data_IF_922916158785
#
_entry.id   IF_922916158785
#
_cell.length_a   1.000
_cell.length_b   1.000
_cell.length_c   1.000
_cell.angle_alpha   90.00
_cell.angle_beta   90.00
_cell.angle_gamma   90.00
#
_symmetry.space_group_name_H-M   'P 1'
#
loop_
_entity.id
_entity.type
_entity.pdbx_description
1 polymer ?
#
# COMPACT_ATOMS: atom_id res chain seq x y z
N UNK A 1 -15.16 -4.88 -6.52
CA UNK A 1 -16.86 -4.94 -6.66
C UNK A 1 -16.91 -3.35 -7.04
N UNK A 2 -17.55 -3.42 -8.41
CA UNK A 2 -17.73 -1.96 -8.77
C UNK A 2 -18.70 -1.06 -8.15
N UNK A 3 -18.55 -0.18 -7.69
CA UNK A 3 -19.63 0.37 -7.26
C UNK A 3 -19.64 1.54 -6.16
N UNK A 4 -20.34 1.64 -5.17
CA UNK A 4 -20.57 3.01 -4.01
C UNK A 4 -20.37 1.92 -2.95
N UNK A 5 -19.18 2.00 -2.27
CA UNK A 5 -19.32 1.50 -0.76
C UNK A 5 -19.12 2.59 0.30
N UNK A 6 -19.37 2.62 1.45
CA UNK A 6 -19.10 2.96 2.80
C UNK A 6 -17.95 2.23 3.63
N UNK A 7 -17.39 2.87 4.27
CA UNK A 7 -16.44 2.45 5.38
C UNK A 7 -15.58 1.58 4.82
N UNK A 8 -14.65 2.00 4.02
CA UNK A 8 -13.77 0.94 3.02
C UNK A 8 -12.41 1.29 3.60
N UNK A 9 -11.49 0.38 4.33
CA UNK A 9 -10.46 0.39 4.84
C UNK A 9 -9.53 -0.30 3.96
N UNK A 10 -8.50 0.26 3.59
CA UNK A 10 -6.93 0.00 2.84
C UNK A 10 -5.95 -0.40 4.10
N UNK A 11 -5.63 -2.02 3.88
CA UNK A 11 -4.68 -2.79 4.44
C UNK A 11 -3.41 -2.72 3.46
N UNK A 12 -2.54 -2.35 3.61
CA UNK A 12 -1.42 -2.39 3.21
C UNK A 12 -0.27 -2.76 3.48
N UNK A 13 1.12 -3.64 2.47
CA UNK A 13 2.12 -4.37 3.12
C UNK A 13 3.13 -3.06 3.25
N UNK A 14 3.84 -2.97 4.33
CA UNK A 14 4.71 -1.89 4.38
C UNK A 14 6.17 -2.06 3.99
N UNK A 15 5.84 -2.27 2.99
CA UNK A 15 6.84 -2.32 1.97
C UNK A 15 6.98 -4.11 0.98
N UNK A 16 5.72 -4.21 0.17
CA UNK A 16 5.52 -5.76 -0.24
C UNK A 16 6.87 -6.58 -0.80
N UNK A 17 7.34 -5.63 -1.80
CA UNK A 17 8.50 -6.44 -2.57
C UNK A 17 10.01 -6.99 -1.70
N UNK A 18 10.05 -5.90 -1.23
CA UNK A 18 11.71 -5.49 -0.10
C UNK A 18 11.44 -6.52 1.00
N UNK A 19 10.38 -6.68 1.68
CA UNK A 19 9.58 -8.04 2.80
C UNK A 19 9.66 -8.89 2.34
N UNK A 20 9.43 -9.69 1.14
CA UNK A 20 9.58 -10.72 0.18
C UNK A 20 11.23 -11.17 0.22
N UNK A 21 11.84 -10.49 -0.41
CA UNK A 21 13.55 -10.16 -0.72
C UNK A 21 13.87 -10.57 0.82
N UNK A 22 13.58 -9.95 1.79
CA UNK A 22 14.21 -10.59 2.96
C UNK A 22 13.62 -11.63 3.60
N UNK A 23 11.99 -12.08 3.90
CA UNK A 23 11.31 -13.64 3.71
C UNK A 23 11.70 -14.71 3.17
N UNK A 24 12.26 -14.25 1.67
CA UNK A 24 12.54 -15.59 0.76
C UNK A 24 14.11 -15.67 0.69
N UNK A 25 14.56 -14.83 1.51
CA UNK A 25 16.44 -14.50 1.59
C UNK A 25 16.92 -14.80 0.02
N UNK A 26 15.88 -13.60 -0.96
CA UNK A 26 16.45 -13.94 -2.02
C UNK A 26 17.68 -13.22 -2.52
N UNK A 27 18.43 -13.77 -2.96
CA UNK A 27 19.73 -13.25 -3.17
C UNK A 27 20.69 -14.50 -4.39
N UNK A 28 21.56 -13.97 -4.87
CA UNK A 28 22.11 -15.03 -6.22
C UNK A 28 23.26 -16.29 -5.16
N UNK A 29 23.58 -15.63 -4.20
CA UNK A 29 24.30 -16.46 -3.21
C UNK A 29 23.59 -17.48 -2.25
N UNK A 30 22.53 -17.67 -2.55
CA UNK A 30 21.46 -18.14 -1.64
C UNK A 30 20.52 -19.33 -2.28
N UNK A 31 20.35 -19.03 -3.66
CA UNK A 31 19.86 -19.14 -4.91
C UNK A 31 20.49 -21.31 -4.33
N UNK A 32 19.28 -21.77 -4.73
CA UNK A 32 19.83 -23.25 -4.86
C UNK A 32 19.78 -23.73 -5.98
N UNK A 33 21.17 -24.59 -6.38
CA UNK A 33 21.65 -25.46 -7.51
C UNK A 33 20.82 -26.48 -7.78
N UNK A 34 20.12 -27.31 -8.77
CA UNK A 34 19.77 -28.09 -8.64
C UNK A 34 20.77 -29.47 -8.66
N UNK A 35 20.02 -30.41 -7.96
CA UNK A 35 20.48 -31.44 -7.01
C UNK A 35 21.25 -30.97 -5.91
N UNK A 36 21.12 -29.75 -4.91
CA UNK A 36 21.71 -29.37 -3.87
C UNK A 36 20.35 -28.89 -2.97
N UNK A 37 19.36 -29.41 -3.40
CA UNK A 37 18.11 -29.28 -2.63
C UNK A 37 18.29 -29.33 -0.96
N UNK A 38 17.66 -29.01 -0.14
CA UNK A 38 17.36 -29.10 1.36
C UNK A 38 16.06 -28.94 1.92
N UNK A 39 15.35 -29.51 2.26
CA UNK A 39 14.08 -29.57 3.37
C UNK A 39 13.63 -27.99 3.26
N UNK A 40 14.50 -27.57 4.09
CA UNK A 40 14.64 -26.15 5.10
C UNK A 40 14.88 -24.98 3.81
N UNK A 41 14.67 -25.69 2.41
CA UNK A 41 14.83 -24.21 1.99
C UNK A 41 13.73 -23.82 1.04
N UNK A 42 13.81 -22.13 1.28
CA UNK A 42 12.63 -21.50 0.66
C UNK A 42 12.17 -21.70 -0.92
N UNK A 43 10.97 -21.89 -1.15
CA UNK A 43 10.60 -22.49 -2.78
C UNK A 43 9.84 -20.86 -3.21
N UNK A 44 10.67 -20.75 -4.19
CA UNK A 44 10.21 -19.25 -5.30
C UNK A 44 9.34 -20.10 -6.16
N UNK A 45 9.03 -19.61 -7.45
CA UNK A 45 8.81 -19.45 -8.68
C UNK A 45 9.66 -20.06 -9.42
N UNK A 46 9.67 -21.49 -9.83
CA UNK A 46 10.72 -22.67 -10.58
C UNK A 46 11.96 -22.64 -9.83
N UNK A 47 12.85 -21.62 -8.75
CA UNK A 47 13.75 -21.94 -8.14
C UNK A 47 13.54 -22.41 -6.59
N UNK A 48 14.47 -21.95 -6.43
CA UNK A 48 14.82 -22.22 -4.55
C UNK A 48 16.09 -21.31 -3.66
N UNK A 49 15.74 -20.81 -2.78
CA UNK A 49 17.09 -19.90 -1.93
C UNK A 49 17.25 -20.91 -0.43
N UNK A 50 18.77 -20.66 0.24
CA UNK A 50 18.90 -21.22 0.81
C UNK A 50 18.47 -20.54 2.14
N UNK A 51 17.66 -20.63 3.56
CA UNK A 51 17.00 -20.30 4.58
C UNK A 51 18.54 -19.29 5.40
N UNK A 52 19.73 -19.75 5.34
CA UNK A 52 20.72 -19.55 5.78
C UNK A 52 22.13 -19.91 4.98
N UNK A 53 23.05 -18.90 5.21
CA UNK A 53 23.10 -17.84 6.02
C UNK A 53 22.31 -16.77 5.02
N UNK A 54 22.35 -15.43 5.96
CA UNK A 54 21.63 -14.38 4.88
C UNK A 54 22.36 -13.80 3.97
N UNK A 55 21.57 -13.61 2.52
CA UNK A 55 22.14 -13.25 1.15
C UNK A 55 22.22 -11.78 1.38
N UNK A 56 23.49 -11.23 0.60
CA UNK A 56 23.66 -10.14 0.32
C UNK A 56 22.48 -9.52 0.40
N UNK A 57 21.73 -9.31 -0.86
CA UNK A 57 20.31 -8.41 -0.64
C UNK A 57 19.58 -7.96 -0.05
N UNK A 58 18.95 -9.33 0.77
CA UNK A 58 18.27 -9.35 1.90
C UNK A 58 19.02 -8.32 2.97
N UNK A 59 19.81 -8.81 3.30
CA UNK A 59 21.00 -7.59 4.09
C UNK A 59 20.89 -6.17 3.96
N UNK A 60 21.04 -5.97 2.62
CA UNK A 60 21.05 -4.33 1.84
C UNK A 60 19.45 -3.84 2.12
N UNK A 61 18.47 -5.08 1.76
CA UNK A 61 17.33 -4.08 2.00
C UNK A 61 17.23 -3.82 3.63
N UNK A 62 17.65 -4.76 4.29
CA UNK A 62 17.38 -4.05 5.98
C UNK A 62 18.41 -3.30 6.54
N UNK A 63 19.38 -2.92 5.68
CA UNK A 63 20.27 -1.86 6.11
C UNK A 63 19.57 -0.37 5.71
N UNK A 64 19.07 -0.73 4.47
CA UNK A 64 18.13 -0.12 3.80
C UNK A 64 16.81 0.80 4.83
N UNK A 65 16.31 -0.22 5.59
CA UNK A 65 14.82 -0.09 6.42
C UNK A 65 15.09 0.54 8.06
N UNK A 66 16.42 0.18 8.05
CA UNK A 66 17.20 0.95 9.86
C UNK A 66 17.51 2.53 8.83
N UNK A 67 18.19 2.43 7.78
CA UNK A 67 18.48 4.22 7.54
C UNK A 67 16.86 4.82 7.19
N UNK A 68 15.96 4.03 6.82
CA UNK A 68 14.85 5.16 6.42
C UNK A 68 13.75 4.91 7.55
N UNK A 69 14.04 4.28 8.91
CA UNK A 69 13.37 4.29 9.94
C UNK A 69 14.76 5.65 10.72
N UNK A 70 15.59 5.41 10.60
CA UNK A 70 16.04 6.21 11.32
C UNK A 70 15.78 8.27 10.71
N UNK A 71 15.54 8.09 9.51
CA UNK A 71 15.42 9.45 8.62
C UNK A 71 13.71 9.90 9.34
N UNK A 72 12.78 8.60 9.57
CA UNK A 72 11.00 8.81 9.88
C UNK A 72 11.17 9.53 11.31
N UNK A 73 12.14 9.28 12.33
CA UNK A 73 12.56 9.78 13.63
C UNK A 73 12.80 10.84 13.67
N UNK A 74 13.71 11.35 12.62
CA UNK A 74 14.75 12.33 12.49
C UNK A 74 13.38 13.48 12.45
N UNK A 75 12.78 12.89 10.81
CA UNK A 75 11.69 13.65 10.77
C UNK A 75 10.31 14.18 11.65
N UNK A 76 10.08 13.20 12.25
CA UNK A 76 8.72 12.97 13.07
C UNK A 76 9.99 14.24 14.55
N UNK A 77 10.64 14.24 14.85
CA UNK A 77 11.53 15.55 15.85
C UNK A 77 11.19 16.57 15.41
N UNK A 78 11.65 16.82 14.43
CA UNK A 78 11.71 17.79 13.19
C UNK A 78 10.14 18.61 13.06
N UNK A 79 9.11 17.99 13.18
CA UNK A 79 8.20 17.98 13.09
C UNK A 79 7.39 18.29 14.52
N UNK A 80 7.83 17.76 15.45
CA UNK A 80 7.26 18.10 17.04
C UNK A 80 8.02 19.64 17.21
N UNK A 81 9.26 19.86 17.02
CA UNK A 81 10.34 20.82 17.06
C UNK A 81 10.04 22.37 16.41
N UNK A 82 10.02 22.21 15.12
CA UNK A 82 10.12 22.97 14.27
C UNK A 82 9.23 23.05 13.68
N UNK A 83 7.62 21.87 13.34
CA UNK A 83 6.96 22.20 12.88
C UNK A 83 6.76 21.89 11.18
N UNK A 84 5.81 20.92 10.42
CA UNK A 84 5.59 19.74 9.30
C UNK A 84 6.78 21.14 8.37
N UNK A 85 6.38 22.86 8.18
CA UNK A 85 7.00 23.15 7.38
C UNK A 85 7.98 23.97 7.32
N UNK A 86 9.54 23.36 8.05
CA UNK A 86 9.97 23.52 8.38
C UNK A 86 11.18 23.22 7.45
N UNK A 87 12.42 23.47 7.87
CA UNK A 87 13.59 22.77 6.33
C UNK A 87 14.28 21.76 7.21
N UNK A 88 14.30 21.66 8.25
CA UNK A 88 14.23 20.18 8.70
C UNK A 88 13.87 19.43 8.48
N UNK A 89 12.49 19.45 8.64
CA UNK A 89 11.28 18.48 8.20
C UNK A 89 11.22 18.33 6.60
N UNK A 90 11.65 18.84 5.68
CA UNK A 90 11.65 18.69 4.62
C UNK A 90 12.67 18.24 3.72
N UNK A 91 13.59 18.36 4.90
CA UNK A 91 15.29 17.35 4.76
C UNK A 91 14.96 16.36 5.27
N UNK A 92 14.54 16.13 5.91
CA UNK A 92 14.84 14.44 6.45
C UNK A 92 13.21 13.49 6.14
N UNK A 93 11.85 14.57 5.61
CA UNK A 93 11.16 13.74 4.31
C UNK A 93 11.75 13.48 3.01
N UNK A 94 12.23 14.16 2.66
CA UNK A 94 13.26 14.37 1.22
C UNK A 94 14.12 12.56 1.67
N UNK A 95 14.92 12.62 2.33
CA UNK A 95 16.05 11.40 2.80
C UNK A 95 15.15 9.89 2.74
N UNK A 96 14.56 10.23 3.82
CA UNK A 96 13.35 8.83 4.11
C UNK A 96 12.81 8.61 2.81
N UNK A 97 12.37 9.60 1.85
CA UNK A 97 11.47 8.99 0.25
C UNK A 97 12.84 8.63 -0.44
N UNK A 98 13.94 9.03 -0.73
CA UNK A 98 14.83 8.88 -1.55
C UNK A 98 15.58 7.37 -0.86
N UNK A 99 15.68 6.94 0.55
CA UNK A 99 15.65 5.55 0.99
C UNK A 99 14.50 4.24 0.46
N UNK A 100 13.45 4.93 0.35
CA UNK A 100 12.24 3.92 0.05
C UNK A 100 12.12 4.21 -1.47
N UNK A 101 12.69 5.01 -2.26
CA UNK A 101 13.05 4.51 -3.80
C UNK A 101 14.27 4.02 -3.71
N UNK A 102 14.97 3.91 -3.37
CA UNK A 102 16.38 3.20 -3.46
C UNK A 102 16.35 1.48 -3.07
N UNK A 103 15.17 1.24 -2.24
CA UNK A 103 14.93 -0.04 -1.66
C UNK A 103 14.31 -0.34 -3.08
N UNK A 104 12.83 -0.23 -3.57
CA UNK A 104 12.34 -0.60 -4.49
C UNK A 104 12.99 -0.66 -5.85
N UNK A 105 14.72 -0.25 -5.87
CA UNK A 105 15.06 -0.52 -7.11
C UNK A 105 15.86 -1.55 -7.10
N UNK A 106 16.05 -2.27 -5.95
CA UNK A 106 16.51 -4.01 -6.21
C UNK A 106 15.38 -4.78 -7.00
N UNK A 107 14.50 -4.64 -6.55
CA UNK A 107 13.14 -5.53 -7.33
C UNK A 107 13.01 -4.88 -9.20
N UNK A 108 13.22 -3.71 -9.29
CA UNK A 108 13.34 -3.30 -10.69
C UNK A 108 14.36 -3.98 -11.43
N UNK A 109 16.08 -3.30 -10.50
CA UNK A 109 17.18 -4.29 -11.05
C UNK A 109 16.91 -5.26 -11.65
N UNK A 110 16.37 -6.40 -11.01
CA UNK A 110 16.14 -7.60 -10.87
C UNK A 110 15.09 -8.11 -12.14
N UNK A 111 14.65 -7.65 -12.35
CA UNK A 111 13.59 -7.84 -13.40
C UNK A 111 14.01 -7.32 -15.10
N UNK A 112 15.22 -6.47 -14.96
CA UNK A 112 16.23 -6.38 -16.37
C UNK A 112 16.74 -7.41 -16.78
N UNK A 113 16.60 -8.47 -15.95
CA UNK A 113 17.66 -9.87 -15.95
C UNK A 113 19.33 -9.17 -16.49
N UNK A 114 20.16 -10.47 -16.82
CA UNK A 114 21.45 -10.19 -17.34
C UNK A 114 21.61 -9.40 -18.43
N UNK A 115 21.08 -9.17 -19.40
CA UNK A 115 21.18 -8.84 -20.57
C UNK A 115 20.68 -7.11 -20.44
N UNK A 116 20.09 -6.68 -19.55
CA UNK A 116 19.43 -5.53 -19.21
C UNK A 116 20.72 -4.61 -18.23
N UNK A 117 20.90 -5.96 -17.04
CA UNK A 117 21.85 -5.40 -15.70
C UNK A 117 22.44 -6.60 -15.66
N UNK A 118 23.87 -6.66 -15.30
CA UNK A 118 24.66 -7.39 -15.37
C UNK A 118 24.44 -8.21 -14.14
N UNK A 119 24.02 -7.73 -13.03
CA UNK A 119 23.31 -8.30 -12.01
C UNK A 119 22.11 -8.52 -11.60
N UNK A 120 21.21 -8.60 -12.81
CA UNK A 120 19.73 -8.79 -13.44
C UNK A 120 19.48 -10.07 -12.92
N UNK A 121 18.33 -10.96 -12.30
CA UNK A 121 18.47 -12.42 -12.71
C UNK A 121 16.98 -12.44 -12.44
N UNK A 122 16.49 -12.76 -13.30
CA UNK A 122 15.11 -13.11 -13.46
C UNK A 122 14.69 -13.96 -12.46
N UNK A 123 14.87 -15.08 -12.26
CA UNK A 123 13.83 -16.22 -10.95
C UNK A 123 13.88 -15.46 -9.78
N UNK A 124 14.93 -14.59 -9.27
CA UNK A 124 14.85 -13.58 -7.42
C UNK A 124 13.67 -12.76 -7.91
N UNK A 125 13.53 -11.92 -9.05
CA UNK A 125 12.27 -11.58 -9.60
C UNK A 125 10.96 -11.80 -9.49
N UNK A 126 11.28 -13.17 -10.41
CA UNK A 126 10.13 -13.99 -10.18
C UNK A 126 9.76 -14.55 -9.02
N UNK A 127 10.42 -14.72 -8.17
CA UNK A 127 9.81 -15.30 -7.12
C UNK A 127 9.36 -14.25 -5.66
N UNK A 128 10.08 -13.19 -6.23
CA UNK A 128 9.72 -11.76 -5.39
C UNK A 128 7.63 -11.27 -5.97
N UNK A 129 7.70 -11.24 -7.27
CA UNK A 129 6.08 -10.89 -7.74
C UNK A 129 5.62 -12.44 -6.99
N UNK A 130 5.91 -13.48 -7.28
CA UNK A 130 4.79 -14.79 -6.59
C UNK A 130 4.90 -14.80 -4.89
N UNK A 131 6.21 -14.69 -4.25
CA UNK A 131 5.45 -14.29 -2.69
C UNK A 131 4.46 -13.22 -2.73
N UNK A 132 5.02 -12.02 -3.26
CA UNK A 132 3.80 -10.98 -3.17
C UNK A 132 2.70 -11.29 -3.68
N UNK A 133 2.26 -11.64 -4.42
CA UNK A 133 0.73 -12.48 -5.09
C UNK A 133 0.22 -13.02 -3.90
N UNK A 134 0.98 -14.44 -3.88
CA UNK A 134 0.88 -15.16 -2.73
C UNK A 134 0.49 -14.29 -1.58
N UNK A 135 0.99 -13.77 -0.86
CA UNK A 135 1.04 -12.94 0.34
C UNK A 135 0.12 -11.94 0.35
N UNK A 136 -0.80 -11.30 -0.76
CA UNK A 136 -2.02 -10.89 -1.07
C UNK A 136 -3.01 -11.43 -1.15
N UNK A 137 -2.76 -12.97 -1.64
CA UNK A 137 -4.11 -13.50 -2.01
C UNK A 137 -4.61 -13.87 -0.46
N UNK A 138 -3.18 -14.27 0.21
CA UNK A 138 -3.54 -15.16 1.38
C UNK A 138 -4.39 -14.04 2.73
N UNK A 139 -3.96 -12.56 2.68
CA UNK A 139 -4.15 -11.93 3.17
C UNK A 139 -5.94 -11.78 3.07
N UNK A 140 -6.19 -12.06 1.94
CA UNK A 140 -7.76 -11.89 1.30
C UNK A 140 -8.63 -12.85 1.92
N UNK A 141 -8.19 -13.88 1.55
CA UNK A 141 -8.72 -15.42 2.41
C UNK A 141 -8.95 -15.01 3.35
N UNK A 142 -7.90 -14.94 4.23
CA UNK A 142 -7.83 -14.99 5.61
C UNK A 142 -9.18 -14.00 6.28
N UNK A 143 -8.85 -12.07 5.49
CA UNK A 143 -9.65 -11.06 6.14
C UNK A 143 -11.29 -11.92 5.56
N UNK A 144 -11.51 -12.91 4.48
CA UNK A 144 -13.00 -13.44 3.98
C UNK A 144 -13.05 -14.47 5.34
N UNK A 145 -12.46 -14.97 5.82
CA UNK A 145 -12.78 -16.36 7.04
C UNK A 145 -12.85 -15.45 7.93
N UNK A 146 -12.83 -14.23 8.56
CA UNK A 146 -13.08 -13.60 9.77
C UNK A 146 -14.14 -12.73 9.38
N UNK A 147 -14.72 -12.76 8.72
CA UNK A 147 -15.98 -12.20 8.39
C UNK A 147 -16.37 -10.86 7.62
N UNK A 148 -14.97 -10.42 6.86
CA UNK A 148 -14.99 -8.88 6.07
C UNK A 148 -14.72 -8.82 4.95
N UNK A 149 -15.71 -8.52 4.06
CA UNK A 149 -15.86 -8.32 2.29
C UNK A 149 -14.49 -7.73 1.93
N UNK A 150 -13.76 -8.42 1.02
CA UNK A 150 -12.69 -7.59 0.51
C UNK A 150 -13.15 -6.99 -1.40
N UNK A 151 -13.18 -5.92 -1.30
CA UNK A 151 -13.91 -5.87 -2.50
C UNK A 151 -13.32 -4.81 -3.06
N UNK A 152 -11.95 -4.68 -3.52
CA UNK A 152 -11.07 -4.63 -4.30
C UNK A 152 -9.38 -4.96 -3.59
N UNK A 153 -8.63 -5.30 -4.37
CA UNK A 153 -7.20 -5.41 -4.25
C UNK A 153 -6.40 -4.64 -5.76
N UNK A 154 -5.20 -3.87 -4.93
CA UNK A 154 -4.20 -3.53 -6.09
C UNK A 154 -2.70 -3.51 -5.28
N UNK A 155 -1.97 -4.01 -6.50
CA UNK A 155 -0.66 -4.72 -5.97
C UNK A 155 -0.03 -4.69 -4.72
N UNK A 156 -0.25 -4.14 -3.29
CA UNK A 156 0.08 -4.78 -2.45
C UNK A 156 -0.91 -4.20 -1.17
N UNK A 157 -2.06 -4.21 -1.85
CA UNK A 157 -3.06 -3.61 -0.67
C UNK A 157 -4.58 -4.39 -1.35
N UNK A 158 -5.10 -4.55 -0.06
CA UNK A 158 -6.38 -4.83 -0.40
C UNK A 158 -7.38 -3.69 0.59
N UNK A 159 -8.91 -3.69 -0.10
CA UNK A 159 -9.76 -2.99 0.06
C UNK A 159 -11.01 -3.69 0.73
N UNK A 160 -10.86 -3.35 2.11
CA UNK A 160 -12.08 -3.84 3.21
C UNK A 160 -12.89 -3.21 3.47
N UNK A 161 -14.08 -3.60 3.17
CA UNK A 161 -15.42 -3.02 3.66
C UNK A 161 -15.76 -3.34 5.68
N UNK A 162 -15.47 -2.59 6.42
CA UNK A 162 -15.69 -2.72 7.57
C UNK A 162 -17.24 -2.83 8.13
N UNK A 163 -18.17 -2.65 7.72
CA UNK A 163 -19.57 -2.52 7.61
C UNK A 163 -20.35 -0.90 7.51
N UNK A 164 -21.70 -0.65 7.24
CA UNK A 164 -22.26 0.23 6.82
C UNK A 164 -22.91 0.82 7.83
N UNK A 165 -22.74 0.14 9.06
CA UNK A 165 -23.89 1.06 9.79
C UNK A 165 -22.27 1.07 11.53
N UNK A 166 -21.04 0.92 11.25
CA UNK A 166 -20.25 0.75 12.11
C UNK A 166 -20.05 2.88 12.62
N UNK A 167 -19.62 3.01 13.20
CA UNK A 167 -18.74 4.26 13.36
C UNK A 167 -17.75 4.31 12.58
N UNK A 168 -16.69 5.38 12.29
CA UNK A 168 -15.66 5.73 12.39
C UNK A 168 -14.15 5.26 13.16
N UNK A 169 -14.65 5.24 14.74
CA UNK A 169 -13.80 4.82 15.86
C UNK A 169 -14.02 3.47 16.00
N UNK A 170 -15.11 2.25 15.58
CA UNK A 170 -15.16 1.16 15.63
C UNK A 170 -14.65 0.77 14.28
N UNK A 171 -14.79 1.05 13.18
CA UNK A 171 -13.74 1.27 11.90
C UNK A 171 -12.27 1.08 12.24
N UNK A 172 -12.02 2.03 12.59
CA UNK A 172 -10.42 2.43 13.33
C UNK A 172 -9.70 1.01 13.95
N UNK A 173 -10.70 0.53 15.22
CA UNK A 173 -10.25 -0.58 16.38
C UNK A 173 -10.26 -1.93 15.30
N UNK A 174 -11.27 -1.69 14.39
CA UNK A 174 -10.76 -3.10 13.56
C UNK A 174 -10.19 -3.37 12.39
N UNK A 175 -9.64 -1.97 11.72
CA UNK A 175 -8.43 -1.94 10.76
C UNK A 175 -7.52 -1.95 11.41
N UNK A 176 -7.32 -1.48 12.76
CA UNK A 176 -5.86 -2.08 13.88
C UNK A 176 -5.13 -3.43 13.85
N UNK A 177 -7.04 -4.13 14.40
CA UNK A 177 -6.86 -5.64 15.13
C UNK A 177 -6.54 -6.45 13.62
N UNK A 178 -7.29 -6.00 12.43
CA UNK A 178 -7.12 -6.71 11.38
C UNK A 178 -5.61 -6.71 10.41
N UNK A 179 -4.73 -5.63 10.50
CA UNK A 179 -3.78 -5.52 10.24
C UNK A 179 -2.80 -6.57 11.68
N UNK A 180 -3.02 -6.20 12.53
CA UNK A 180 -2.10 -7.04 13.44
C UNK A 180 -2.14 -8.99 13.34
N UNK A 181 -3.38 -8.94 13.03
CA UNK A 181 -3.90 -10.77 12.95
C UNK A 181 -3.17 -10.89 11.50
N UNK A 182 -3.51 -10.12 10.60
CA UNK A 182 -3.07 -10.73 8.96
C UNK A 182 -1.37 -10.42 9.06
N UNK A 183 -0.76 -9.70 9.91
CA UNK A 183 0.40 -9.47 9.96
C UNK A 183 1.28 -10.77 10.86
N UNK A 184 0.47 -11.24 11.67
CA UNK A 184 1.05 -12.28 12.40
C UNK A 184 1.18 -13.82 11.54
N UNK A 185 -0.29 -13.93 11.11
CA UNK A 185 -0.70 -15.01 9.41
C UNK A 185 0.53 -14.55 8.82
N UNK A 186 0.98 -13.60 8.23
CA UNK A 186 1.66 -13.83 7.15
C UNK A 186 3.30 -13.78 7.64
N UNK A 187 3.75 -13.66 8.68
CA UNK A 187 4.70 -13.95 9.56
C UNK A 187 5.04 -15.28 9.69
N UNK A 188 3.82 -15.73 10.58
CA UNK A 188 3.80 -17.28 10.91
C UNK A 188 4.33 -18.11 9.43
N UNK A 189 3.71 -17.93 8.36
CA UNK A 189 3.34 -18.62 7.11
C UNK A 189 5.36 -19.05 6.75
N UNK A 190 5.64 -17.73 6.26
CA UNK A 190 7.10 -17.46 5.72
C UNK A 190 8.20 -17.50 6.67
N UNK A 191 8.01 -17.51 8.19
CA UNK A 191 8.87 -17.65 9.52
C UNK A 191 9.80 -16.41 9.51
N UNK A 192 9.42 -15.27 8.81
CA UNK A 192 9.72 -14.09 9.31
C UNK A 192 8.83 -12.73 9.42
N UNK A 193 9.49 -12.25 10.43
CA UNK A 193 8.76 -10.64 10.95
C UNK A 193 9.24 -9.22 9.61
N UNK A 194 9.88 -10.10 8.28
CA UNK A 194 10.07 -8.44 7.77
C UNK A 194 8.34 -8.30 6.92
N UNK A 195 7.25 -9.49 7.26
CA UNK A 195 6.02 -9.05 6.47
C UNK A 195 5.04 -8.00 7.58
N UNK A 196 4.82 -7.38 7.04
CA UNK A 196 4.15 -6.13 8.13
C UNK A 196 2.69 -5.73 7.05
N UNK A 197 1.45 -6.04 7.78
CA UNK A 197 0.77 -5.22 7.38
C UNK A 197 -0.03 -4.03 7.80
N UNK A 198 -0.49 -3.11 7.26
CA UNK A 198 -0.53 -2.07 8.23
C UNK A 198 -1.92 -1.59 7.99
N UNK A 199 -3.19 -0.89 8.17
CA UNK A 199 -4.18 -0.03 7.70
C UNK A 199 -3.39 1.51 7.32
N UNK A 200 -3.73 1.79 6.11
CA UNK A 200 -2.94 2.35 5.54
C UNK A 200 -3.72 3.86 5.92
N UNK A 201 -5.34 3.87 5.88
CA UNK A 201 -6.29 4.70 5.64
C UNK A 201 -7.94 3.76 5.95
N UNK A 202 -8.82 4.90 6.49
CA UNK A 202 -10.48 4.50 6.20
C UNK A 202 -10.97 5.77 5.25
N UNK A 203 -11.78 5.40 4.66
CA UNK A 203 -12.72 6.22 3.84
C UNK A 203 -14.38 5.72 3.90
N UNK A 204 -15.02 6.81 4.29
CA UNK A 204 -16.20 6.59 4.82
C UNK A 204 -17.43 6.63 3.22
N UNK A 205 -16.77 7.22 2.04
CA UNK A 205 -17.29 6.85 0.93
C UNK A 205 -15.94 6.70 0.07
N UNK A 206 -16.27 5.37 -1.01
CA UNK A 206 -15.47 5.11 -2.32
C UNK A 206 -16.22 4.34 -2.98
N UNK A 207 -15.95 5.05 -4.28
CA UNK A 207 -16.63 4.77 -5.54
C UNK A 207 -15.64 3.99 -6.56
N UNK A 208 -15.91 2.92 -6.88
CA UNK A 208 -14.91 2.55 -8.36
C UNK A 208 -15.99 2.31 -9.23
N UNK A 209 -16.04 3.03 -10.61
CA UNK A 209 -16.06 3.07 -11.55
C UNK A 209 -15.94 1.96 -12.29
N UNK A 210 -14.99 1.66 -11.97
CA UNK A 210 -14.23 0.23 -13.28
C UNK A 210 -13.11 0.38 -12.69
N UNK A 211 -12.28 -1.39 -13.00
CA UNK A 211 -10.91 -1.39 -12.83
C UNK A 211 -10.09 -0.67 -13.11
N UNK A 212 -9.00 -0.57 -11.77
CA UNK A 212 -7.74 0.49 -11.89
C UNK A 212 -8.43 2.12 -11.28
N UNK A 213 -9.77 2.35 -11.54
CA UNK A 213 -10.16 3.67 -10.97
C UNK A 213 -10.99 3.44 -9.81
N UNK A 214 -10.52 4.77 -9.17
CA UNK A 214 -11.80 4.87 -7.51
C UNK A 214 -11.12 6.11 -7.29
N UNK A 215 -12.38 6.64 -6.38
CA UNK A 215 -12.63 7.86 -5.71
C UNK A 215 -12.66 7.66 -4.14
N UNK A 216 -12.04 7.80 -3.09
CA UNK A 216 -12.65 7.75 -1.82
C UNK A 216 -12.39 8.82 -0.42
N UNK A 217 -13.58 9.32 -0.09
CA UNK A 217 -13.23 10.13 0.76
C UNK A 217 -12.42 9.77 1.94
N UNK A 218 -11.44 10.04 2.25
CA UNK A 218 -10.77 10.08 3.58
C UNK A 218 -11.41 10.49 4.91
N UNK A 219 -11.63 9.80 5.52
CA UNK A 219 -11.95 10.03 7.34
C UNK A 219 -10.98 10.05 8.90
N UNK A 220 -10.03 8.74 8.18
CA UNK A 220 -9.03 7.95 9.08
C UNK A 220 -7.76 7.67 8.43
N UNK A 221 -6.79 8.28 9.46
CA UNK A 221 -5.24 7.44 8.96
C UNK A 221 -4.41 7.04 10.28
N UNK A 222 -3.39 6.07 10.30
CA UNK A 222 -2.88 6.19 11.04
C UNK A 222 -1.98 7.03 12.12
N UNK A 223 -1.46 7.11 12.89
CA UNK A 223 -0.97 8.54 13.73
C UNK A 223 -1.27 10.01 13.42
N UNK A 224 -2.64 9.84 12.62
CA UNK A 224 -2.45 11.66 12.81
C UNK A 224 -3.07 11.95 14.34
N UNK A 225 -2.61 11.41 15.24
CA UNK A 225 -3.29 11.66 16.66
C UNK A 225 -4.66 12.55 17.11
N UNK A 226 -4.94 12.55 16.64
CA UNK A 226 -6.61 12.83 17.20
C UNK A 226 -7.55 12.08 16.26
N UNK A 227 -9.23 11.55 17.27
CA UNK A 227 -10.23 11.49 16.42
C UNK A 227 -9.82 11.79 14.87
N UNK A 228 -11.00 10.92 14.44
CA UNK A 228 -10.85 11.31 12.74
C UNK A 228 -11.08 12.64 12.50
N UNK A 229 -10.58 13.30 11.74
CA UNK A 229 -10.34 14.02 11.13
C UNK A 229 -11.33 15.06 11.32
N UNK A 230 -11.62 16.12 12.61
CA UNK A 230 -12.72 16.86 12.92
C UNK A 230 -13.54 17.60 11.29
N UNK A 231 -14.46 16.71 10.72
CA UNK A 231 -15.48 17.04 9.84
C UNK A 231 -15.16 18.56 9.79
N UNK A 232 -14.65 19.26 9.66
CA UNK A 232 -14.90 20.42 9.05
C UNK A 232 -13.42 21.34 9.15
N UNK A 233 -12.12 21.09 9.25
CA UNK A 233 -11.01 21.53 9.35
C UNK A 233 -9.95 21.63 8.32
N UNK A 234 -10.69 20.47 7.02
CA UNK A 234 -9.62 20.87 6.21
C UNK A 234 -10.70 20.75 4.64
N UNK A 235 -10.49 21.33 3.72
CA UNK A 235 -11.72 21.40 2.38
C UNK A 235 -11.26 19.71 2.03
N UNK A 236 -12.48 19.26 1.86
CA UNK A 236 -13.64 18.44 1.68
C UNK A 236 -12.10 17.53 0.07
N UNK A 237 -12.11 18.70 -0.42
CA UNK A 237 -10.62 18.47 -1.86
C UNK A 237 -9.37 17.80 -1.17
N UNK A 238 -8.82 18.34 0.09
CA UNK A 238 -7.77 17.59 0.42
C UNK A 238 -7.76 16.26 1.20
N UNK A 239 -8.87 16.07 1.19
CA UNK A 239 -9.48 14.33 1.62
C UNK A 239 -9.63 13.49 0.95
N UNK A 240 -9.35 13.60 -0.41
CA UNK A 240 -9.86 12.10 -1.44
C UNK A 240 -8.80 11.49 -1.92
N UNK A 241 -8.65 10.54 -1.90
CA UNK A 241 -7.44 9.46 -2.75
C UNK A 241 -8.36 9.28 -3.51
N UNK A 242 -7.59 9.26 -4.75
CA UNK A 242 -8.04 9.13 -6.26
C UNK A 242 -6.94 7.87 -6.86
N UNK A 243 -7.07 7.20 -7.68
CA UNK A 243 -6.45 6.49 -8.32
C UNK A 243 -6.65 6.05 -9.81
N UNK A 244 -6.17 6.54 -10.73
CA UNK A 244 -6.44 6.42 -12.42
C UNK A 244 -7.46 7.15 -12.87
N UNK A 245 -8.06 8.21 -12.24
CA UNK A 245 -9.41 9.51 -12.08
C UNK A 245 -8.48 10.44 -13.33
N UNK A 246 -9.18 10.98 -14.22
CA UNK A 246 -9.09 12.43 -14.92
C UNK A 246 -8.41 13.11 -14.39
N UNK A 247 -9.27 13.32 -12.99
CA UNK A 247 -9.28 14.75 -11.99
C UNK A 247 -7.06 15.10 -11.56
N UNK A 248 -6.56 13.77 -11.49
CA UNK A 248 -5.39 13.37 -11.40
C UNK A 248 -4.34 13.27 -12.41
N UNK A 249 -4.61 13.03 -13.71
CA UNK A 249 -4.41 13.49 -14.93
C UNK A 249 -3.14 14.77 -15.16
N UNK A 250 -1.59 14.81 -15.05
CA UNK A 250 -1.64 15.98 -15.57
C UNK A 250 -1.69 16.91 -16.58
N UNK A 251 -2.47 16.38 -17.52
CA UNK A 251 -3.02 17.12 -19.07
C UNK A 251 -4.67 16.91 -19.20
N UNK A 252 -5.20 17.28 -17.90
CA UNK A 252 -6.80 17.98 -17.39
C UNK A 252 -7.05 18.98 -17.15
N UNK A 253 -7.63 19.36 -17.75
CA UNK A 253 -8.11 21.09 -17.96
C UNK A 253 -8.13 21.19 -16.43
N UNK A 254 -8.05 22.30 -15.90
CA UNK A 254 -9.04 22.84 -14.40
C UNK A 254 -10.34 22.50 -14.81
N UNK A 255 -11.15 22.89 -15.79
CA UNK A 255 -12.80 22.91 -15.90
C UNK A 255 -13.21 21.33 -15.61
N UNK A 256 -12.44 20.25 -16.08
CA UNK A 256 -12.71 18.74 -16.35
C UNK A 256 -12.00 18.47 -15.06
N UNK A 257 -10.90 18.54 -14.12
CA UNK A 257 -10.87 18.58 -13.11
C UNK A 257 -11.98 18.43 -11.86
N UNK A 258 -12.68 20.06 -12.20
CA UNK A 258 -13.58 20.37 -10.97
C UNK A 258 -14.64 19.56 -11.45
N UNK A 259 -15.42 19.57 -12.89
CA UNK A 259 -16.18 18.51 -13.06
C UNK A 259 -16.10 17.36 -12.54
N UNK A 260 -15.12 16.52 -12.87
CA UNK A 260 -14.98 15.40 -12.53
C UNK A 260 -15.40 15.02 -10.53
N UNK A 261 -14.46 16.18 -9.99
CA UNK A 261 -14.40 16.19 -8.15
C UNK A 261 -16.28 16.49 -8.05
N UNK A 262 -16.47 17.39 -8.28
CA UNK A 262 -17.86 17.41 -7.85
C UNK A 262 -19.13 16.35 -8.56
N UNK A 263 -19.05 15.76 -9.75
CA UNK A 263 -19.80 15.36 -10.21
C UNK A 263 -19.59 13.49 -8.89
N UNK A 264 -17.90 13.39 -8.38
CA UNK A 264 -17.91 12.44 -7.49
C UNK A 264 -18.23 13.05 -5.96
N UNK A 265 -18.59 13.99 -5.57
CA UNK A 265 -19.28 14.52 -4.47
C UNK A 265 -20.61 14.29 -4.43
N UNK A 266 -21.28 14.68 -5.84
CA UNK A 266 -22.90 14.27 -5.56
C UNK A 266 -23.09 12.98 -5.71
N UNK A 267 -22.35 11.62 -6.39
CA UNK A 267 -22.93 10.72 -5.98
C UNK A 267 -22.54 10.21 -4.67
N UNK A 268 -21.59 10.54 -3.97
CA UNK A 268 -21.32 10.36 -2.86
C UNK A 268 -22.30 10.53 -1.84
N UNK A 269 -22.80 11.85 -1.75
CA UNK A 269 -24.05 12.74 -1.48
C UNK A 269 -25.46 11.85 -1.69
N UNK A 270 -25.51 10.86 -2.58
CA UNK A 270 -26.88 10.18 -3.31
C UNK A 270 -27.33 11.09 -4.47
N UNK A 271 -26.95 11.94 -5.08
CA UNK A 271 -27.73 12.90 -6.23
C UNK A 271 -28.31 11.60 -6.88
N UNK A 272 -29.05 12.28 -7.39
CA UNK A 272 -29.88 10.97 -8.46
C UNK A 272 -28.96 11.40 -9.63
N UNK A 273 -29.37 10.39 -10.84
CA UNK A 273 -28.09 10.73 -11.91
C UNK A 273 -28.53 11.69 -12.65
N UNK A 274 -30.23 12.54 -13.05
CA UNK A 274 -30.09 13.21 -13.81
C UNK A 274 -29.71 14.59 -13.28
N UNK A 275 -29.62 15.02 -12.28
CA UNK A 275 -28.91 15.99 -11.38
C UNK A 275 -27.68 15.90 -11.48
N UNK A 276 -26.92 15.02 -11.38
CA UNK A 276 -25.67 15.19 -11.89
C UNK A 276 -25.18 15.77 -13.21
N UNK A 277 -26.51 14.61 -14.36
CA UNK A 277 -26.08 15.60 -15.77
C UNK A 277 -26.42 17.01 -15.94
N UNK A 278 -27.18 17.13 -14.77
CA UNK A 278 -27.58 18.56 -15.28
C UNK A 278 -26.58 19.93 -14.89
N UNK A 279 -25.92 19.09 -13.44
CA UNK A 279 -24.87 19.99 -13.40
C UNK A 279 -23.61 19.79 -14.26
N UNK A 280 -23.34 18.90 -14.87
CA UNK A 280 -21.71 18.64 -16.37
C UNK A 280 -22.67 19.66 -17.36
N UNK A 281 -23.70 19.56 -17.38
CA UNK A 281 -23.96 20.36 -18.37
C UNK A 281 -24.06 22.10 -18.42
N UNK A 282 -23.97 22.04 -16.95
CA UNK A 282 -24.10 24.05 -16.51
C UNK A 282 -22.83 24.05 -16.78
N UNK A 283 -21.79 23.28 -17.07
CA UNK A 283 -20.34 23.53 -17.01
C UNK A 283 -19.23 23.42 -17.90
N UNK A 284 -20.21 23.38 -19.16
CA UNK A 284 -19.52 23.04 -20.30
C UNK A 284 -20.25 24.29 -20.74
#
# INVERSE_FOLDING_TARGET
TIGLHKNVCILDFAGLYPSIMVAYNTSWETKVKAGEEQDDDIIGDGCRFRRSPEGVLPACVKELDGLRDHYKALRQQAANEDGKGSDAYRKWDGAQSTVKRLRATFYGLMGFGRKGYAWGDLDIAKTITYGGRTALLRIQEETEKLGYQVIYGHTDSIFVKLGDDKSIEECAVIAEHLGEVLTTICQEEVQSKAMVVEPELIMDRFYIPRRNKYAGRIVWQPGSGETPYAIGSRPVDARIKMQGMEAKATNTSKVGRTVQLDSIKMIWDGAPPQQVLDHLLTMI
#
